data_IF_022264903222
#
_entry.id   IF_022264903222
#
_cell.length_a   1.000
_cell.length_b   1.000
_cell.length_c   1.000
_cell.angle_alpha   90.00
_cell.angle_beta   90.00
_cell.angle_gamma   90.00
#
_symmetry.space_group_name_H-M   'P 1'
#
loop_
_entity.id
_entity.type
_entity.pdbx_description
1 polymer ?
#
# COMPACT_ATOMS: atom_id res chain seq x y z
N UNK A 1 -32.93 27.93 -36.14
CA UNK A 1 -32.76 27.01 -35.56
C UNK A 1 -31.31 26.34 -34.60
N UNK A 2 -31.18 26.66 -33.76
CA UNK A 2 -30.12 26.38 -32.98
C UNK A 2 -30.79 24.77 -31.78
N UNK A 3 -30.68 23.62 -32.26
CA UNK A 3 -30.23 22.77 -31.36
C UNK A 3 -28.57 22.49 -30.50
N UNK A 4 -28.77 23.09 -29.42
CA UNK A 4 -27.74 22.00 -28.62
C UNK A 4 -27.38 21.02 -28.34
N UNK A 5 -25.97 21.03 -28.81
CA UNK A 5 -25.26 19.46 -28.77
C UNK A 5 -25.15 19.36 -26.91
N UNK A 6 -26.16 18.28 -26.91
CA UNK A 6 -26.17 17.98 -25.48
C UNK A 6 -25.40 16.75 -24.98
N UNK A 7 -24.89 16.19 -26.09
CA UNK A 7 -24.49 14.34 -26.18
C UNK A 7 -22.98 14.21 -25.73
N UNK A 8 -21.81 14.92 -25.28
CA UNK A 8 -20.42 14.90 -24.83
C UNK A 8 -20.00 14.63 -23.38
N UNK A 9 -21.33 14.81 -22.60
CA UNK A 9 -21.07 14.55 -21.38
C UNK A 9 -21.31 13.33 -20.17
N UNK A 10 -21.71 12.36 -20.83
CA UNK A 10 -21.96 11.54 -20.37
C UNK A 10 -20.77 10.42 -20.28
N UNK A 11 -20.70 10.10 -21.74
CA UNK A 11 -19.11 8.96 -21.99
C UNK A 11 -17.97 9.73 -21.56
N UNK A 12 -17.92 10.77 -21.51
CA UNK A 12 -16.37 11.03 -20.46
C UNK A 12 -16.32 11.03 -19.12
N UNK A 13 -17.49 11.21 -18.60
CA UNK A 13 -17.85 10.81 -17.17
C UNK A 13 -17.60 9.04 -16.64
N UNK A 14 -18.43 8.67 -17.48
CA UNK A 14 -18.30 7.01 -17.14
C UNK A 14 -16.75 6.46 -17.43
N UNK A 15 -15.81 6.56 -18.90
CA UNK A 15 -14.63 6.39 -18.64
C UNK A 15 -13.72 7.61 -18.14
N UNK A 16 -14.11 8.11 -17.04
CA UNK A 16 -12.93 8.18 -16.14
C UNK A 16 -12.53 7.83 -14.63
N UNK A 17 -14.20 7.61 -14.47
CA UNK A 17 -14.90 6.89 -13.18
C UNK A 17 -14.08 5.48 -13.47
N UNK A 18 -14.38 4.88 -14.63
CA UNK A 18 -14.45 3.26 -14.91
C UNK A 18 -12.46 3.54 -14.55
N UNK A 19 -11.77 3.94 -15.14
CA UNK A 19 -10.25 4.19 -15.01
C UNK A 19 -9.55 4.83 -13.56
N UNK A 20 -10.32 5.47 -12.53
CA UNK A 20 -9.86 5.87 -11.58
C UNK A 20 -10.68 4.26 -10.44
N UNK A 21 -11.43 3.72 -10.66
CA UNK A 21 -12.01 2.33 -9.93
C UNK A 21 -10.68 1.09 -10.67
N UNK A 22 -10.41 0.92 -12.02
CA UNK A 22 -9.56 0.02 -11.90
C UNK A 22 -8.21 0.20 -11.54
N UNK A 23 -7.54 1.59 -11.67
CA UNK A 23 -6.60 2.24 -10.39
C UNK A 23 -6.53 1.60 -8.84
N UNK A 24 -8.15 2.12 -8.10
CA UNK A 24 -7.91 2.23 -7.49
C UNK A 24 -8.15 0.05 -6.76
N UNK A 25 -8.68 -0.70 -7.60
CA UNK A 25 -8.31 -1.81 -7.53
C UNK A 25 -7.02 -2.58 -7.66
N UNK A 26 -6.64 -2.12 -8.77
CA UNK A 26 -5.25 -2.58 -8.34
C UNK A 26 -4.01 -2.03 -7.67
N UNK A 27 -4.29 -1.01 -6.83
CA UNK A 27 -3.73 -0.16 -5.21
C UNK A 27 -4.39 -1.46 -4.30
N UNK A 28 -5.21 -1.41 -4.52
CA UNK A 28 -6.09 -2.63 -3.44
C UNK A 28 -5.53 -4.04 -3.10
N UNK A 29 -5.20 -4.21 -4.58
CA UNK A 29 -4.29 -5.92 -4.51
C UNK A 29 -3.10 -5.62 -3.91
N UNK A 30 -2.55 -4.97 -4.51
CA UNK A 30 -0.63 -4.36 -3.39
C UNK A 30 -1.06 -4.00 -1.93
N UNK A 31 -2.25 -3.53 -1.38
CA UNK A 31 -2.33 -3.29 -0.25
C UNK A 31 -2.76 -4.41 0.68
N UNK A 32 -3.09 -5.22 -0.44
CA UNK A 32 -3.76 -6.82 0.24
C UNK A 32 -2.26 -7.25 0.74
N UNK A 33 -1.54 -7.66 -0.87
CA UNK A 33 0.07 -8.11 -0.60
C UNK A 33 0.63 -7.40 0.04
N UNK A 34 0.87 -6.11 0.57
CA UNK A 34 1.51 -5.71 1.84
C UNK A 34 0.98 -5.80 3.17
N UNK A 35 -0.14 -6.21 3.09
CA UNK A 35 -0.82 -6.75 4.29
C UNK A 35 -0.36 -8.17 4.87
N UNK A 36 -0.51 -8.86 3.80
CA UNK A 36 -0.07 -10.64 3.97
C UNK A 36 1.36 -10.61 4.16
N UNK A 37 1.82 -10.05 3.84
CA UNK A 37 3.57 -9.76 3.71
C UNK A 37 4.00 -8.85 5.58
N UNK A 38 2.91 -7.87 6.05
CA UNK A 38 3.28 -7.62 7.07
C UNK A 38 2.70 -8.50 8.04
N UNK A 39 1.35 -9.48 8.11
CA UNK A 39 1.43 -10.65 8.75
C UNK A 39 2.47 -11.31 9.25
N UNK A 40 3.39 -11.72 7.59
CA UNK A 40 3.95 -13.00 8.03
C UNK A 40 5.40 -12.44 8.44
N UNK A 41 5.82 -11.27 7.94
CA UNK A 41 6.79 -10.46 9.14
C UNK A 41 6.18 -10.51 11.11
N UNK A 42 5.78 -10.11 10.94
CA UNK A 42 5.15 -10.36 12.38
C UNK A 42 5.23 -11.58 13.25
N UNK A 43 5.05 -12.45 12.16
CA UNK A 43 4.43 -13.96 12.45
C UNK A 43 6.20 -14.67 12.49
N UNK A 44 6.90 -14.42 11.70
CA UNK A 44 8.31 -13.99 11.04
C UNK A 44 9.34 -13.81 12.68
N UNK A 45 9.15 -12.34 12.95
CA UNK A 45 9.28 -11.74 13.73
C UNK A 45 9.40 -12.82 15.42
N UNK A 46 8.47 -13.33 15.56
CA UNK A 46 7.61 -14.17 16.61
C UNK A 46 7.99 -15.57 16.57
N UNK A 47 8.65 -16.16 15.83
CA UNK A 47 8.83 -17.02 15.74
C UNK A 47 10.19 -17.29 15.62
N UNK A 48 10.94 -16.41 15.87
CA UNK A 48 12.28 -16.18 15.97
C UNK A 48 13.61 -17.15 14.18
N UNK A 49 12.14 -16.61 13.43
CA UNK A 49 12.88 -17.49 11.68
C UNK A 49 14.13 -16.83 11.37
N UNK A 50 14.85 -17.36 10.53
CA UNK A 50 16.34 -16.74 9.86
C UNK A 50 16.21 -15.85 9.50
N UNK A 51 17.20 -14.96 9.23
CA UNK A 51 17.49 -13.44 9.03
C UNK A 51 17.22 -12.99 7.56
N UNK A 52 17.69 -14.04 6.77
CA UNK A 52 17.07 -13.93 5.11
C UNK A 52 15.90 -14.37 4.71
N UNK A 53 14.83 -14.56 5.56
CA UNK A 53 13.50 -14.56 5.20
C UNK A 53 13.25 -13.34 5.73
N UNK A 54 13.41 -13.17 6.92
CA UNK A 54 12.83 -11.60 6.92
C UNK A 54 13.37 -10.62 6.42
N UNK A 55 14.61 -10.79 6.21
CA UNK A 55 14.94 -9.70 5.05
C UNK A 55 14.06 -9.77 3.20
N UNK A 56 14.10 -11.11 3.45
CA UNK A 56 13.26 -11.69 2.16
C UNK A 56 11.89 -10.78 1.71
N UNK A 57 10.92 -10.83 3.33
CA UNK A 57 9.85 -10.24 3.26
C UNK A 57 10.23 -8.96 3.09
N UNK A 58 10.88 -8.36 3.53
CA UNK A 58 11.26 -7.17 3.82
C UNK A 58 10.98 -6.40 1.95
N UNK A 59 12.23 -7.33 1.26
CA UNK A 59 12.31 -6.99 -0.07
C UNK A 59 10.99 -6.98 -1.27
N UNK A 60 10.37 -7.86 -0.49
CA UNK A 60 8.88 -8.09 -0.67
C UNK A 60 7.76 -6.90 -0.68
N UNK A 61 7.88 -6.54 0.60
CA UNK A 61 6.87 -5.06 0.83
C UNK A 61 7.16 -4.04 0.16
N UNK A 62 8.71 -3.91 0.01
CA UNK A 62 9.41 -2.53 -0.61
C UNK A 62 9.02 -2.68 -2.16
N UNK A 63 9.07 -4.07 -2.98
CA UNK A 63 8.72 -3.80 -4.59
C UNK A 63 7.18 -3.60 -4.41
N UNK A 64 6.59 -4.04 -3.43
CA UNK A 64 4.73 -3.98 -3.50
C UNK A 64 4.62 -1.99 -3.35
N UNK A 65 5.16 -1.79 -2.49
CA UNK A 65 5.14 -0.14 -1.87
C UNK A 65 5.40 0.96 -3.29
N UNK A 66 6.63 0.17 -3.51
CA UNK A 66 7.26 1.10 -5.16
C UNK A 66 6.01 0.67 -6.08
N UNK A 67 5.45 0.08 -6.01
CA UNK A 67 4.53 -0.55 -7.40
C UNK A 67 3.11 0.51 -6.66
N UNK A 68 2.72 0.67 -5.59
CA UNK A 68 1.71 1.14 -5.06
C UNK A 68 2.30 2.63 -5.82
N UNK A 69 2.92 3.14 -5.19
CA UNK A 69 3.64 4.93 -5.65
C UNK A 69 3.18 4.79 -6.75
N UNK A 70 4.08 3.95 -8.04
CA UNK A 70 3.75 4.06 -9.51
C UNK A 70 2.39 4.33 -9.74
N UNK A 71 1.78 3.54 -9.23
CA UNK A 71 -0.27 3.45 -9.54
C UNK A 71 -0.18 4.72 -9.23
N UNK A 72 -0.34 5.16 -7.16
CA UNK A 72 -0.64 6.76 -7.14
C UNK A 72 -0.13 7.93 -8.12
N UNK A 73 0.94 8.02 -8.66
CA UNK A 73 1.87 8.92 -9.50
C UNK A 73 0.98 8.78 -10.65
N UNK A 74 0.37 7.66 -11.50
CA UNK A 74 -0.28 7.37 -12.53
C UNK A 74 -1.78 7.99 -12.51
N UNK A 75 -2.21 8.05 -11.39
CA UNK A 75 -3.58 8.15 -11.31
C UNK A 75 -3.82 9.87 -10.42
N UNK A 76 -2.76 10.41 -10.68
CA UNK A 76 -2.40 11.69 -9.55
C UNK A 76 -3.86 12.59 -10.31
N UNK A 77 -3.56 12.67 -11.85
CA UNK A 77 -4.45 13.43 -12.47
C UNK A 77 -5.71 13.04 -12.27
N UNK A 78 -6.38 12.18 -12.21
CA UNK A 78 -7.88 11.41 -12.30
C UNK A 78 -8.63 11.51 -10.54
N UNK A 79 -7.63 11.42 -9.53
CA UNK A 79 -7.77 11.86 -8.20
C UNK A 79 -7.77 12.65 -7.74
N UNK A 80 -7.29 13.65 -8.76
CA UNK A 80 -6.73 16.02 -8.43
C UNK A 80 -8.72 16.13 -9.14
N UNK A 81 -9.08 15.39 -10.42
CA UNK A 81 -10.26 15.65 -11.21
C UNK A 81 -11.29 15.24 -10.59
N UNK A 82 -11.42 13.79 -9.88
CA UNK A 82 -12.69 13.33 -8.97
C UNK A 82 -12.71 14.54 -7.45
N UNK A 83 -12.06 14.36 -7.30
CA UNK A 83 -11.87 15.89 -5.90
C UNK A 83 -12.39 16.98 -6.38
N UNK A 84 -12.11 17.48 -7.30
CA UNK A 84 -12.74 18.52 -7.81
C UNK A 84 -14.03 18.13 -8.38
N UNK A 85 -14.51 17.36 -8.58
CA UNK A 85 -15.71 17.20 -9.19
C UNK A 85 -17.22 17.51 -8.04
N UNK A 86 -17.96 17.98 -8.74
CA UNK A 86 -19.07 17.99 -7.88
C UNK A 86 -19.99 16.69 -8.02
N UNK A 87 -19.98 15.91 -9.15
CA UNK A 87 -20.73 15.02 -8.75
C UNK A 87 -20.00 13.44 -8.32
N UNK A 88 -19.98 13.42 -7.05
CA UNK A 88 -19.15 12.12 -6.88
C UNK A 88 -19.89 10.76 -7.14
N UNK A 89 -18.75 9.75 -7.75
CA UNK A 89 -19.56 8.43 -7.92
C UNK A 89 -19.38 7.72 -6.72
N UNK A 90 -20.38 7.27 -5.81
CA UNK A 90 -20.63 6.55 -4.70
C UNK A 90 -19.52 5.00 -4.32
N UNK A 91 -19.40 4.72 -5.63
CA UNK A 91 -18.57 3.35 -6.05
C UNK A 91 -17.32 3.44 -5.79
N UNK A 92 -16.92 4.61 -6.11
CA UNK A 92 -15.44 5.29 -5.80
C UNK A 92 -15.31 5.86 -4.45
N UNK A 93 -16.40 5.97 -4.09
CA UNK A 93 -16.19 6.78 -2.25
C UNK A 93 -16.22 5.37 -1.53
N UNK A 94 -17.06 4.14 -1.97
CA UNK A 94 -17.00 3.11 -1.21
C UNK A 94 -15.97 2.73 -1.87
N UNK A 95 -14.52 2.31 -2.35
CA UNK A 95 -13.74 2.01 -3.27
C UNK A 95 -12.73 2.77 -1.99
N UNK A 96 -12.92 3.76 -2.43
CA UNK A 96 -11.89 5.18 -1.15
C UNK A 96 -11.98 4.40 0.49
N UNK A 97 -13.07 3.95 1.11
CA UNK A 97 -13.38 3.66 1.93
C UNK A 97 -12.66 2.34 2.33
N UNK A 98 -12.59 1.31 1.40
CA UNK A 98 -12.07 0.14 1.73
C UNK A 98 -10.87 0.36 1.71
N UNK A 99 -9.85 0.81 1.22
CA UNK A 99 -8.90 1.47 0.62
C UNK A 99 -8.37 1.70 2.42
N UNK A 100 -8.87 3.28 2.60
CA UNK A 100 -8.63 3.03 4.17
C UNK A 100 -8.56 2.24 4.89
N UNK A 101 -9.80 1.79 5.09
CA UNK A 101 -9.80 0.52 5.80
C UNK A 101 -8.53 -0.41 6.28
N UNK A 102 -8.33 -0.47 5.02
CA UNK A 102 -6.99 -1.54 4.76
C UNK A 102 -6.01 -1.24 5.32
N UNK A 103 -5.56 -0.13 5.22
CA UNK A 103 -4.56 1.15 5.22
C UNK A 103 -4.37 1.07 7.12
N UNK A 104 -5.33 1.00 7.41
CA UNK A 104 -5.23 1.22 8.85
C UNK A 104 -5.15 -0.17 9.65
N UNK A 105 -5.53 -0.98 9.01
CA UNK A 105 -5.24 -2.83 9.50
C UNK A 105 -4.10 -2.99 9.00
N UNK A 106 -3.40 -2.43 7.84
CA UNK A 106 -1.75 -2.60 8.12
C UNK A 106 -0.79 -1.70 8.79
N UNK A 107 -1.39 -0.66 9.31
CA UNK A 107 -1.21 0.38 10.01
C UNK A 107 -0.94 -0.24 11.32
N UNK A 108 -1.53 -1.04 11.89
CA UNK A 108 -1.64 -1.76 13.06
C UNK A 108 -0.84 -2.64 13.48
N UNK A 109 -0.39 -4.06 11.98
CA UNK A 109 0.18 -4.80 11.94
C UNK A 109 2.06 -4.24 12.47
N UNK A 110 2.34 -3.08 11.02
CA UNK A 110 3.34 -2.36 11.13
C UNK A 110 3.83 -1.74 12.98
N UNK A 111 2.66 -1.14 13.02
CA UNK A 111 3.14 -0.86 14.74
C UNK A 111 3.69 -2.15 15.43
N UNK A 112 2.94 -3.38 15.68
CA UNK A 112 3.26 -4.17 16.38
C UNK A 112 4.62 -5.12 15.72
N UNK A 113 5.07 -4.56 14.47
CA UNK A 113 6.12 -5.13 13.65
C UNK A 113 7.02 -4.17 14.83
N UNK A 114 6.67 -3.23 14.63
CA UNK A 114 8.09 -1.75 15.52
C UNK A 114 8.17 -2.12 16.45
N UNK A 115 7.41 -2.85 17.40
CA UNK A 115 7.64 -2.95 18.79
C UNK A 115 8.59 -4.24 18.63
N UNK A 116 7.91 -5.39 17.82
CA UNK A 116 8.64 -6.43 17.73
C UNK A 116 10.14 -6.04 17.29
N UNK A 117 10.21 -5.48 16.46
CA UNK A 117 12.11 -5.11 16.08
C UNK A 117 12.51 -4.05 17.42
N UNK A 118 12.11 -3.05 18.19
CA UNK A 118 12.54 -2.52 18.87
C UNK A 118 12.69 -3.30 20.27
N UNK A 119 11.76 -4.35 20.83
CA UNK A 119 12.16 -5.09 21.92
C UNK A 119 12.69 -6.46 21.60
N UNK A 120 12.51 -7.15 20.47
CA UNK A 120 12.94 -8.53 20.59
C UNK A 120 14.34 -8.26 20.28
N UNK A 121 15.10 -9.41 21.63
CA UNK A 121 15.94 -9.26 21.40
C UNK A 121 16.73 -10.84 20.52
N UNK A 122 17.07 -10.08 19.13
CA UNK A 122 17.13 -10.75 17.84
C UNK A 122 18.54 -12.01 18.04
N UNK A 123 18.59 -12.27 19.54
CA UNK A 123 19.92 -12.93 20.03
C UNK A 123 19.63 -14.63 19.42
N UNK A 124 19.03 -14.83 18.82
CA UNK A 124 18.50 -16.45 18.03
C UNK A 124 18.98 -15.86 16.66
N UNK A 125 19.09 -14.92 15.82
CA UNK A 125 19.57 -15.24 14.20
C UNK A 125 20.47 -15.29 14.00
N UNK A 126 20.92 -16.66 13.69
CA UNK A 126 22.10 -16.69 13.09
C UNK A 126 22.47 -16.63 11.71
N UNK A 127 22.30 -15.79 10.80
CA UNK A 127 22.71 -15.70 9.55
C UNK A 127 24.32 -15.28 9.50
N UNK A 128 25.32 -15.21 8.25
CA UNK A 128 26.65 -15.33 8.37
C UNK A 128 26.22 -13.65 7.28
N UNK A 129 25.08 -13.54 6.60
CA UNK A 129 25.36 -12.82 5.46
C UNK A 129 24.98 -11.29 6.12
N UNK A 130 23.97 -11.30 7.13
CA UNK A 130 23.94 -9.86 7.48
C UNK A 130 23.78 -9.81 8.86
N UNK A 131 23.70 -8.68 9.39
CA UNK A 131 24.26 -8.35 10.72
C UNK A 131 22.82 -7.96 11.27
N UNK A 132 22.58 -8.10 12.47
CA UNK A 132 20.98 -7.36 13.01
C UNK A 132 20.82 -6.17 13.13
N UNK A 133 22.14 -5.20 13.32
CA UNK A 133 21.96 -3.54 13.04
C UNK A 133 21.32 -3.25 11.62
N UNK A 134 21.55 -3.95 10.57
CA UNK A 134 21.65 -3.79 9.16
C UNK A 134 19.74 -4.43 8.78
N UNK A 135 19.64 -5.25 9.49
CA UNK A 135 17.72 -5.25 9.07
C UNK A 135 17.39 -4.58 10.06
N UNK A 136 17.18 -4.09 11.32
CA UNK A 136 17.00 -3.34 11.81
C UNK A 136 16.82 -1.61 11.46
N UNK A 137 17.89 -1.16 10.75
CA UNK A 137 18.48 0.08 9.99
C UNK A 137 17.27 -0.17 8.64
N UNK A 138 17.32 -1.24 8.39
CA UNK A 138 16.54 -1.69 6.78
C UNK A 138 15.12 -1.18 7.11
N UNK A 139 14.39 -1.68 8.16
CA UNK A 139 13.13 -1.26 8.60
C UNK A 139 13.14 -0.09 9.09
N UNK A 140 13.91 0.53 9.57
CA UNK A 140 13.64 1.74 10.18
C UNK A 140 13.58 2.85 9.09
N UNK A 141 14.27 2.66 8.62
CA UNK A 141 14.50 3.74 6.90
C UNK A 141 13.52 3.55 5.92
N UNK A 142 13.07 2.26 6.03
CA UNK A 142 11.54 2.12 5.44
C UNK A 142 10.28 2.33 6.01
N UNK A 143 10.34 2.72 7.37
CA UNK A 143 9.22 2.97 7.96
C UNK A 143 9.42 4.63 8.13
N UNK A 144 10.27 5.12 8.27
CA UNK A 144 10.87 6.46 8.24
C UNK A 144 10.92 7.28 6.93
N UNK A 145 10.60 7.13 6.06
CA UNK A 145 10.45 7.62 4.93
C UNK A 145 9.53 8.57 4.72
N UNK A 146 9.99 9.74 5.23
CA UNK A 146 8.83 11.20 5.08
C UNK A 146 9.78 11.94 3.74
#
# INVERSE_FOLDING_TARGET
>A
MMEENFYNGFDSRRNYDETLLQGYVQEKNLYVEVFVLAKKLRDALKGGEPIGEIVDILEKKNLAMKRIEAIEKMMEKEKKKYRDSTGKSERVAETIDELSGLIEEILAVERENEVLFTTSSLRGINDKHYSREFVVARYLSEAGGQ
#
